data_IF_709956673021
#
_entry.id   IF_709956673021
#
_cell.length_a   1.000
_cell.length_b   1.000
_cell.length_c   1.000
_cell.angle_alpha   90.00
_cell.angle_beta   90.00
_cell.angle_gamma   90.00
#
_symmetry.space_group_name_H-M   'P 1'
#
loop_
_entity.id
_entity.type
_entity.pdbx_description
1 polymer ?
#
# COMPACT_ATOMS: atom_id res chain seq x y z
N UNK A 1 34.23 1.25 -25.92
CA UNK A 1 33.05 1.47 -26.27
C UNK A 1 32.52 1.50 -24.85
N UNK A 2 32.40 2.64 -23.88
CA UNK A 2 31.45 2.14 -22.62
C UNK A 2 30.84 3.50 -22.58
N UNK A 3 29.55 3.53 -22.47
CA UNK A 3 28.51 4.38 -22.92
C UNK A 3 28.65 5.22 -21.38
N UNK A 4 29.34 6.53 -20.99
CA UNK A 4 28.79 7.31 -20.34
C UNK A 4 26.86 7.48 -19.71
N UNK A 5 26.51 7.35 -18.88
CA UNK A 5 25.44 7.57 -18.52
C UNK A 5 25.49 8.84 -17.64
N UNK A 6 25.50 10.35 -18.21
CA UNK A 6 25.23 11.29 -17.24
C UNK A 6 24.17 11.73 -16.64
N UNK A 7 23.85 11.08 -15.53
CA UNK A 7 23.20 11.76 -14.43
C UNK A 7 23.28 13.17 -14.32
N UNK A 8 21.67 13.68 -14.98
CA UNK A 8 21.54 15.18 -14.99
C UNK A 8 21.01 15.35 -13.43
N UNK A 9 21.67 15.46 -12.71
CA UNK A 9 21.95 16.04 -11.33
C UNK A 9 20.96 17.58 -11.61
N UNK A 10 20.13 17.62 -10.98
CA UNK A 10 19.23 19.42 -10.62
C UNK A 10 19.99 20.13 -9.91
N UNK A 11 20.57 20.78 -11.22
CA UNK A 11 21.33 22.22 -10.99
C UNK A 11 20.30 23.15 -10.48
N UNK A 12 19.90 23.16 -9.27
CA UNK A 12 18.31 23.98 -8.76
C UNK A 12 18.70 23.97 -6.98
N UNK A 13 19.72 23.92 -6.28
CA UNK A 13 19.71 23.42 -4.49
C UNK A 13 19.27 25.05 -4.18
N UNK A 14 17.89 24.97 -3.94
CA UNK A 14 17.55 26.35 -3.53
C UNK A 14 18.16 26.36 -2.21
N UNK A 15 18.22 28.07 -1.50
CA UNK A 15 18.93 28.33 -0.17
C UNK A 15 18.68 27.36 1.03
N UNK A 16 17.19 27.19 0.85
CA UNK A 16 17.05 25.93 1.92
C UNK A 16 17.76 24.40 2.20
N UNK A 17 18.18 24.03 0.61
CA UNK A 17 19.16 22.91 0.61
C UNK A 17 20.61 22.90 0.90
N UNK A 18 21.12 24.49 0.61
CA UNK A 18 22.25 24.42 1.58
C UNK A 18 22.36 24.79 3.16
N UNK A 19 20.93 25.19 3.59
CA UNK A 19 20.93 25.08 4.98
C UNK A 19 21.16 23.80 5.50
N UNK A 20 20.34 22.79 5.06
CA UNK A 20 20.33 21.40 5.47
C UNK A 20 21.94 20.71 5.41
N UNK A 21 22.88 20.90 4.94
CA UNK A 21 24.00 20.62 4.92
C UNK A 21 25.14 21.19 5.94
N UNK A 22 24.46 21.91 6.69
CA UNK A 22 25.57 23.00 7.91
C UNK A 22 25.71 22.49 9.07
N UNK A 23 25.06 20.82 9.25
CA UNK A 23 25.19 19.95 10.20
C UNK A 23 26.08 18.86 9.83
N UNK A 24 26.44 18.87 8.20
CA UNK A 24 27.99 17.99 7.56
C UNK A 24 26.59 16.53 7.81
N UNK A 25 25.46 16.47 7.72
CA UNK A 25 24.45 15.28 7.30
C UNK A 25 24.53 15.42 5.32
N UNK A 26 25.48 14.26 4.86
CA UNK A 26 24.83 14.34 3.24
C UNK A 26 23.56 13.26 3.21
N UNK A 27 23.11 13.52 2.16
CA UNK A 27 21.70 12.46 2.30
C UNK A 27 22.02 11.02 1.63
N UNK A 28 21.72 9.87 2.14
CA UNK A 28 21.84 9.03 1.47
C UNK A 28 21.02 8.59 -0.36
N UNK A 29 22.52 8.31 -0.72
CA UNK A 29 21.42 7.81 -1.96
C UNK A 29 20.75 5.95 -2.00
N UNK A 30 21.20 5.36 -1.00
CA UNK A 30 20.64 4.27 -0.97
C UNK A 30 19.29 3.91 0.13
N UNK A 31 19.39 5.08 0.96
CA UNK A 31 17.80 5.23 1.86
C UNK A 31 17.01 6.25 1.44
N UNK A 32 15.93 5.70 0.92
CA UNK A 32 14.57 6.47 0.81
C UNK A 32 13.37 5.55 0.69
N UNK A 33 12.42 6.84 1.60
CA UNK A 33 11.30 5.65 1.48
C UNK A 33 10.46 6.81 0.10
N UNK A 34 9.90 5.45 -0.15
CA UNK A 34 9.07 6.20 -1.44
C UNK A 34 7.38 5.79 -0.86
N UNK A 35 6.44 7.02 -0.59
CA UNK A 35 5.23 6.69 -0.23
C UNK A 35 4.48 6.84 -1.59
N UNK A 36 3.53 5.43 -1.93
CA UNK A 36 2.92 5.24 -2.87
C UNK A 36 1.24 4.97 -2.77
N UNK A 37 0.23 5.72 -3.59
CA UNK A 37 -0.91 5.36 -3.24
C UNK A 37 -1.63 5.34 -5.27
N UNK A 38 -1.01 3.84 -5.52
CA UNK A 38 -1.19 3.86 -7.02
C UNK A 38 -0.27 4.39 -7.93
N UNK A 39 0.78 5.80 -7.28
CA UNK A 39 1.89 6.85 -7.97
C UNK A 39 2.46 6.87 -6.92
N UNK A 40 3.61 7.08 -7.07
CA UNK A 40 4.56 8.05 -6.36
C UNK A 40 3.48 9.12 -5.48
N UNK A 41 3.57 9.60 -4.24
CA UNK A 41 2.89 11.05 -3.41
C UNK A 41 3.69 11.80 -2.81
N UNK A 42 5.20 11.13 -2.27
CA UNK A 42 6.27 11.31 -1.72
C UNK A 42 7.03 10.42 -1.69
N UNK A 43 8.20 11.61 -1.10
CA UNK A 43 9.57 10.52 -1.19
C UNK A 43 10.00 11.43 0.16
N UNK A 44 10.75 10.36 0.76
CA UNK A 44 11.62 10.95 2.33
C UNK A 44 13.00 10.34 1.82
N UNK A 45 14.28 11.46 1.86
CA UNK A 45 15.38 10.75 1.54
C UNK A 45 15.80 11.10 3.40
N UNK A 46 17.01 9.80 3.56
CA UNK A 46 17.62 10.27 5.15
C UNK A 46 18.85 10.68 4.96
N UNK A 47 19.16 11.69 6.02
CA UNK A 47 20.85 11.94 5.99
C UNK A 47 21.13 11.04 7.13
N UNK A 48 22.67 10.24 7.42
CA UNK A 48 22.93 10.11 8.87
C UNK A 48 24.39 10.78 9.27
N UNK A 49 24.87 10.81 10.04
CA UNK A 49 25.81 10.89 11.27
C UNK A 49 26.72 9.69 10.40
N UNK A 50 27.92 10.51 9.80
CA UNK A 50 29.29 9.49 9.32
C UNK A 50 29.34 8.10 10.00
N UNK A 51 29.26 7.86 11.20
CA UNK A 51 29.98 6.80 12.16
C UNK A 51 28.60 6.02 12.44
N UNK A 52 27.58 6.17 12.24
CA UNK A 52 26.69 5.56 12.28
C UNK A 52 26.52 4.30 11.67
N UNK A 53 26.36 3.66 12.07
CA UNK A 53 26.61 1.77 11.41
C UNK A 53 25.22 1.23 10.63
N UNK A 54 25.85 1.01 9.24
CA UNK A 54 24.55 0.56 7.94
C UNK A 54 23.85 -0.18 8.68
N UNK A 55 23.93 -1.06 9.74
CA UNK A 55 23.14 -2.02 10.16
C UNK A 55 21.87 -0.99 10.71
N UNK A 56 22.29 0.28 11.61
CA UNK A 56 21.65 1.01 12.92
C UNK A 56 20.84 1.84 11.65
N UNK A 57 21.50 2.62 10.43
CA UNK A 57 21.07 3.19 9.08
C UNK A 57 19.15 2.19 8.56
N UNK A 58 19.90 1.42 8.31
CA UNK A 58 18.53 0.42 7.29
C UNK A 58 17.74 -0.18 8.52
N UNK A 59 18.05 -0.49 9.92
CA UNK A 59 16.64 -0.93 11.22
C UNK A 59 15.92 0.15 11.15
N UNK A 60 16.46 1.66 11.55
CA UNK A 60 15.73 3.13 11.66
C UNK A 60 15.19 3.05 10.24
N UNK A 61 15.30 2.98 9.08
CA UNK A 61 14.89 3.50 8.02
C UNK A 61 13.50 2.24 7.92
N UNK A 62 13.75 1.09 7.80
CA UNK A 62 12.23 0.20 8.10
C UNK A 62 11.41 0.02 8.83
N UNK A 63 11.76 0.64 10.30
CA UNK A 63 11.51 0.97 11.37
C UNK A 63 10.27 1.88 10.99
N UNK A 64 10.61 3.21 10.60
CA UNK A 64 9.82 4.22 10.09
C UNK A 64 8.96 3.83 9.11
N UNK A 65 9.84 3.08 8.09
CA UNK A 65 8.66 2.90 6.77
C UNK A 65 7.67 1.65 6.92
N UNK A 66 7.95 0.55 7.91
CA UNK A 66 6.64 0.03 8.64
C UNK A 66 5.77 0.91 9.87
N UNK A 67 5.91 1.89 10.32
CA UNK A 67 5.45 2.81 11.24
C UNK A 67 4.33 3.37 10.22
N UNK A 68 5.28 4.35 9.16
CA UNK A 68 3.96 5.10 8.11
C UNK A 68 3.15 3.67 7.62
N UNK A 69 3.78 2.99 6.70
CA UNK A 69 2.68 2.13 6.57
C UNK A 69 1.41 1.68 7.16
N UNK A 70 1.97 1.47 8.49
CA UNK A 70 0.81 1.21 8.90
C UNK A 70 -0.74 2.35 9.59
N UNK A 71 0.08 3.59 9.80
CA UNK A 71 -0.58 5.03 10.18
C UNK A 71 -1.19 5.94 8.73
N UNK A 72 -0.67 5.49 7.46
CA UNK A 72 -1.05 5.61 6.46
C UNK A 72 -1.54 4.97 5.36
N UNK A 73 -2.31 3.78 6.19
CA UNK A 73 -3.31 2.97 5.94
C UNK A 73 -4.50 3.72 5.31
N UNK A 74 -5.11 3.44 4.50
CA UNK A 74 -6.18 4.42 4.13
C UNK A 74 -7.67 3.69 5.32
N UNK A 75 -7.97 4.80 5.86
CA UNK A 75 -9.14 4.49 7.05
C UNK A 75 -9.60 3.35 6.33
N UNK A 76 -10.38 2.18 7.48
CA UNK A 76 -10.66 0.67 7.27
C UNK A 76 -11.56 0.97 6.40
N UNK A 77 -12.14 0.82 4.82
CA UNK A 77 -13.33 1.04 3.74
C UNK A 77 -14.39 -0.03 4.42
N UNK A 78 -15.80 0.95 5.02
CA UNK A 78 -16.94 -0.08 5.73
C UNK A 78 -16.97 -1.04 4.65
N UNK A 79 -17.40 -1.96 4.81
CA UNK A 79 -17.62 -3.22 3.60
C UNK A 79 -19.48 -3.31 4.04
N UNK A 80 -19.92 -2.65 2.97
CA UNK A 80 -21.24 -2.81 2.50
C UNK A 80 -21.65 -4.12 3.33
N UNK A 81 -23.12 -4.66 3.84
CA UNK A 81 -23.66 -5.73 4.04
C UNK A 81 -23.91 -6.48 3.05
N UNK A 82 -24.67 -5.71 1.60
CA UNK A 82 -25.04 -6.38 0.30
C UNK A 82 -23.48 -6.98 -0.41
N UNK A 83 -22.14 -6.01 -0.17
CA UNK A 83 -20.93 -6.30 -0.67
C UNK A 83 -20.36 -7.47 -0.12
N UNK A 84 -20.59 -8.02 1.21
CA UNK A 84 -20.10 -9.02 2.01
C UNK A 84 -20.83 -10.13 1.87
N UNK A 85 -22.22 -10.05 1.50
CA UNK A 85 -22.66 -10.98 1.18
C UNK A 85 -22.50 -11.73 -0.38
N UNK A 86 -22.20 -10.85 -1.23
CA UNK A 86 -21.82 -11.19 -2.97
C UNK A 86 -20.50 -11.80 -2.90
N UNK A 87 -19.68 -11.44 -1.60
CA UNK A 87 -18.25 -11.56 -2.16
C UNK A 87 -18.51 -13.31 -1.32
N UNK A 88 -19.51 -13.57 -0.47
CA UNK A 88 -19.65 -14.90 0.22
C UNK A 88 -20.09 -15.83 -0.66
N UNK A 89 -21.25 -15.08 -1.97
CA UNK A 89 -21.26 -16.14 -2.71
C UNK A 89 -20.61 -15.90 -3.87
N UNK A 90 -19.78 -15.75 -4.00
CA UNK A 90 -19.12 -16.10 -5.32
C UNK A 90 -17.85 -16.78 -4.47
N UNK A 91 -17.85 -16.98 -3.30
CA UNK A 91 -16.46 -17.98 -2.63
C UNK A 91 -17.41 -19.17 -1.87
N UNK A 92 -18.79 -19.27 -2.47
CA UNK A 92 -19.11 -20.47 -1.89
C UNK A 92 -19.29 -20.58 -0.48
N UNK A 93 -19.30 -19.30 0.65
CA UNK A 93 -19.49 -19.52 2.27
C UNK A 93 -20.95 -18.80 2.41
N UNK A 94 -22.23 -19.10 1.13
CA UNK A 94 -23.58 -18.40 1.82
C UNK A 94 -23.89 -17.17 0.82
N UNK A 95 -24.76 -16.40 1.46
CA UNK A 95 -25.29 -15.01 0.91
C UNK A 95 -25.83 -15.36 -0.03
N UNK A 96 -26.24 -13.74 -0.91
CA UNK A 96 -26.82 -14.25 -2.76
C UNK A 96 -26.13 -13.45 -3.27
N UNK A 97 -26.30 -13.89 -4.38
CA UNK A 97 -25.47 -13.47 -5.78
C UNK A 97 -25.85 -11.78 -6.53
N UNK A 98 -24.95 -11.28 -6.66
CA UNK A 98 -24.62 -10.30 -7.20
C UNK A 98 -25.26 -10.34 -8.70
N UNK A 99 -25.27 -8.64 -9.45
CA UNK A 99 -25.80 -8.50 -10.27
C UNK A 99 -24.86 -9.21 -11.58
N UNK A 100 -25.28 -8.84 -12.79
CA UNK A 100 -23.86 -9.81 -13.94
C UNK A 100 -23.14 -8.80 -14.07
N UNK A 101 -22.98 -7.59 -14.16
CA UNK A 101 -21.87 -6.84 -14.21
C UNK A 101 -20.66 -7.29 -12.89
N UNK A 102 -21.00 -7.53 -11.58
CA UNK A 102 -20.38 -7.34 -10.10
C UNK A 102 -20.17 -8.92 -10.21
N UNK A 103 -20.63 -9.87 -10.59
CA UNK A 103 -20.50 -11.49 -10.78
C UNK A 103 -19.53 -11.56 -11.38
N UNK A 104 -19.16 -10.78 -13.08
CA UNK A 104 -17.75 -11.06 -13.54
C UNK A 104 -16.80 -10.14 -12.84
N UNK A 105 -17.59 -9.00 -12.49
CA UNK A 105 -15.79 -8.46 -11.78
C UNK A 105 -15.43 -9.52 -10.43
N UNK A 106 -15.97 -10.23 -9.80
CA UNK A 106 -15.77 -11.00 -8.79
C UNK A 106 -14.82 -12.19 -9.03
N UNK A 107 -15.36 -12.54 -10.60
CA UNK A 107 -14.96 -13.79 -11.23
C UNK A 107 -13.41 -13.40 -11.66
N UNK A 108 -13.51 -12.34 -12.52
CA UNK A 108 -12.00 -11.50 -12.84
C UNK A 108 -11.18 -11.39 -11.31
N UNK A 109 -11.44 -10.81 -10.40
CA UNK A 109 -10.72 -10.83 -9.19
C UNK A 109 -9.98 -12.61 -8.85
N UNK A 110 -10.88 -13.31 -8.80
CA UNK A 110 -10.06 -14.35 -8.43
C UNK A 110 -9.21 -15.33 -9.76
N UNK A 111 -9.20 -14.84 -10.92
CA UNK A 111 -8.09 -14.84 -11.71
C UNK A 111 -6.80 -13.93 -11.95
N UNK A 112 -7.60 -12.55 -11.26
CA UNK A 112 -6.08 -11.74 -10.83
C UNK A 112 -4.93 -12.10 -10.60
N UNK A 113 -3.79 -11.61 -10.70
CA UNK A 113 -2.54 -11.15 -10.26
C UNK A 113 -2.41 -10.23 -9.34
N UNK A 114 -0.97 -10.37 -8.22
CA UNK A 114 -1.07 -9.30 -7.27
C UNK A 114 -1.00 -7.88 -7.88
N UNK A 115 -0.77 -7.41 -9.31
CA UNK A 115 -0.76 -6.63 -10.06
C UNK A 115 -2.14 -5.98 -10.31
N UNK A 116 -2.78 -6.65 -11.07
CA UNK A 116 -4.10 -6.32 -11.50
C UNK A 116 -5.31 -6.85 -9.95
N UNK A 117 -4.97 -6.99 -9.07
CA UNK A 117 -5.52 -7.27 -7.76
C UNK A 117 -5.63 -6.03 -7.36
N UNK A 118 -4.32 -5.55 -6.99
CA UNK A 118 -4.09 -3.82 -6.34
C UNK A 118 -4.92 -2.74 -7.85
N UNK A 119 -5.17 -2.93 -8.86
CA UNK A 119 -6.03 -2.26 -9.66
C UNK A 119 -7.01 -2.43 -9.59
N UNK A 120 -7.78 -3.89 -9.36
CA UNK A 120 -8.70 -3.68 -9.13
C UNK A 120 -9.54 -3.29 -7.85
N UNK A 121 -8.58 -3.55 -6.60
CA UNK A 121 -8.59 -2.75 -5.47
C UNK A 121 -9.06 -0.98 -5.30
N UNK A 122 -8.34 -0.81 -6.22
CA UNK A 122 -8.15 0.81 -6.34
C UNK A 122 -9.58 0.97 -6.95
N UNK A 123 -10.07 0.51 -7.69
CA UNK A 123 -11.47 0.74 -8.55
C UNK A 123 -12.61 0.46 -7.76
N UNK A 124 -12.14 -0.89 -7.06
CA UNK A 124 -13.51 -1.30 -5.92
C UNK A 124 -13.22 -1.40 -4.45
N UNK A 125 -12.95 -0.69 -3.47
CA UNK A 125 -12.32 -0.46 -2.31
C UNK A 125 -12.81 -1.50 -1.49
N UNK A 126 -14.39 -1.61 -1.70
CA UNK A 126 -15.11 -2.28 -0.65
C UNK A 126 -15.43 -3.71 -0.71
N UNK A 127 -14.89 -4.31 -1.70
CA UNK A 127 -15.17 -5.49 -2.47
C UNK A 127 -13.35 -6.24 -2.09
N UNK A 128 -12.49 -5.14 -2.30
CA UNK A 128 -11.23 -5.66 -1.45
C UNK A 128 -10.90 -5.71 -0.02
N UNK A 129 -11.72 -4.64 0.68
CA UNK A 129 -11.73 -4.94 2.10
C UNK A 129 -12.35 -6.41 2.15
N UNK A 130 -13.07 -6.63 1.25
CA UNK A 130 -14.09 -7.99 1.59
C UNK A 130 -13.15 -9.35 1.80
N UNK A 131 -12.42 -9.29 0.79
CA UNK A 131 -11.51 -10.24 0.29
C UNK A 131 -10.15 -10.07 1.14
N UNK A 132 -9.49 -9.15 1.94
CA UNK A 132 -8.95 -8.68 2.36
C UNK A 132 -9.19 -9.86 3.74
N UNK A 133 -10.65 -9.45 4.60
CA UNK A 133 -11.16 -9.81 5.49
C UNK A 133 -11.29 -11.15 5.41
N UNK A 134 -11.51 -11.60 4.86
CA UNK A 134 -11.64 -13.39 4.07
C UNK A 134 -10.21 -14.37 4.61
N UNK A 135 -9.27 -12.97 4.55
CA UNK A 135 -7.70 -13.95 4.22
C UNK A 135 -7.15 -13.74 5.99
N UNK A 136 -7.88 -12.89 7.09
CA UNK A 136 -7.96 -12.95 8.10
C UNK A 136 -8.03 -13.83 8.93
N UNK A 137 -7.79 -14.53 10.25
CA UNK A 137 -8.12 -15.30 11.05
C UNK A 137 -9.34 -14.63 11.18
N UNK A 138 -10.72 -15.94 11.13
CA UNK A 138 -12.16 -15.78 11.79
C UNK A 138 -12.78 -14.80 11.07
N UNK A 139 -11.94 -15.03 9.18
CA UNK A 139 -12.44 -13.33 8.17
C UNK A 139 -14.01 -13.86 7.85
N UNK A 140 -13.74 -15.20 7.42
CA UNK A 140 -15.56 -15.53 6.65
C UNK A 140 -16.61 -15.10 7.58
N UNK A 141 -16.52 -15.42 9.04
CA UNK A 141 -17.46 -15.46 10.56
C UNK A 141 -17.58 -13.71 10.62
N UNK A 142 -16.71 -13.47 10.23
CA UNK A 142 -16.80 -11.59 10.67
C UNK A 142 -17.71 -10.64 8.95
N UNK A 143 -16.96 -11.73 8.20
CA UNK A 143 -17.60 -11.30 6.93
C UNK A 143 -19.17 -11.58 6.88
N UNK A 144 -19.51 -12.70 7.47
CA UNK A 144 -21.09 -13.65 7.45
C UNK A 144 -21.34 -12.44 8.31
N UNK A 145 -20.97 -12.22 9.79
CA UNK A 145 -21.71 -10.85 10.80
C UNK A 145 -22.39 -9.27 10.06
N UNK A 146 -21.24 -9.00 9.29
CA UNK A 146 -21.25 -7.75 8.48
C UNK A 146 -22.71 -8.12 7.55
N UNK A 147 -22.65 -9.18 6.39
CA UNK A 147 -23.89 -9.36 5.50
C UNK A 147 -24.75 -9.60 6.25
N UNK A 148 -24.63 -10.17 7.69
CA UNK A 148 -26.50 -10.35 8.21
C UNK A 148 -26.94 -8.75 9.11
N UNK A 149 -25.92 -7.82 9.06
CA UNK A 149 -25.76 -6.66 9.94
C UNK A 149 -25.44 -7.16 11.33
N UNK A 150 -25.25 -7.99 11.59
CA UNK A 150 -25.07 -8.16 13.11
C UNK A 150 -23.20 -8.01 13.47
N UNK A 151 -22.38 -7.25 13.00
CA UNK A 151 -20.81 -6.71 12.77
C UNK A 151 -20.86 -5.31 13.85
#
# INVERSE_FOLDING_TARGET
MSTDHTSRVATGTTEWAAGLLVDGLEPSTEHAITIDAGRPIARIHFAFEPGMPDEMRTNLVEGIGEAMNRELQPEPTAIPSEVAAHVLFSQGHGGYPAGSFTTQLLKTWGYADDENAARLAAGWPAYAAAFDLMRQPNGIARLTAIANGTA
#
